data_IF_272596461475
#
_entry.id   IF_272596461475
#
_cell.length_a   1.000
_cell.length_b   1.000
_cell.length_c   1.000
_cell.angle_alpha   90.00
_cell.angle_beta   90.00
_cell.angle_gamma   90.00
#
_symmetry.space_group_name_H-M   'P 1'
#
loop_
_entity.id
_entity.type
_entity.pdbx_description
1 polymer ?
#
# COMPACT_ATOMS: atom_id res chain seq x y z
N UNK A 1 6.25 4.02 -6.71
CA UNK A 1 7.04 4.78 -7.81
C UNK A 1 5.25 5.23 -7.66
N UNK A 2 6.04 7.04 -6.95
CA UNK A 2 4.26 8.18 -7.01
C UNK A 2 4.94 9.40 -7.40
N UNK A 3 4.22 9.58 -8.49
CA UNK A 3 4.32 10.95 -9.48
C UNK A 3 2.96 11.95 -8.76
N UNK A 4 2.22 11.09 -8.37
CA UNK A 4 0.63 12.12 -8.30
C UNK A 4 1.21 13.15 -6.86
N UNK A 5 2.20 12.89 -5.99
CA UNK A 5 2.37 13.73 -5.29
C UNK A 5 3.24 15.22 -5.53
N UNK A 6 3.39 14.99 -6.90
CA UNK A 6 4.53 16.11 -7.19
C UNK A 6 6.13 15.36 -7.26
N UNK A 7 7.09 16.87 -7.93
CA UNK A 7 8.47 16.21 -7.63
C UNK A 7 8.58 16.78 -6.70
N UNK A 8 10.29 15.76 -5.89
CA UNK A 8 10.42 16.20 -4.70
C UNK A 8 11.40 17.30 -5.00
N UNK A 9 11.02 18.04 -3.58
CA UNK A 9 11.96 19.58 -3.45
C UNK A 9 12.94 19.46 -2.93
N UNK A 10 14.19 20.39 -3.35
CA UNK A 10 15.34 20.02 -2.57
C UNK A 10 16.71 18.93 -2.80
N UNK A 11 16.43 18.04 -3.86
CA UNK A 11 17.15 17.12 -4.52
C UNK A 11 19.06 17.81 -4.70
N UNK A 12 18.91 19.29 -5.08
CA UNK A 12 20.07 19.64 -5.49
C UNK A 12 20.57 19.94 -6.75
N UNK A 13 21.82 19.82 -7.16
CA UNK A 13 22.23 19.59 -8.98
C UNK A 13 22.02 18.39 -9.13
N UNK A 14 21.99 17.54 -10.34
CA UNK A 14 22.09 16.30 -10.53
C UNK A 14 24.01 16.08 -10.15
N UNK A 15 24.19 14.65 -9.46
CA UNK A 15 25.16 14.22 -9.47
C UNK A 15 26.27 13.99 -10.15
N UNK A 16 27.45 13.95 -10.50
CA UNK A 16 28.71 13.36 -11.43
C UNK A 16 29.61 13.01 -10.73
N UNK A 17 30.26 11.56 -11.23
CA UNK A 17 31.09 10.87 -10.67
C UNK A 17 32.53 11.85 -10.84
N UNK A 18 33.60 11.28 -10.34
CA UNK A 18 35.04 11.66 -10.33
C UNK A 18 35.68 11.83 -11.98
N UNK A 19 34.99 11.30 -12.78
CA UNK A 19 35.30 11.30 -14.26
C UNK A 19 34.25 12.56 -14.74
N UNK A 20 33.18 12.86 -14.28
CA UNK A 20 32.91 13.94 -14.35
C UNK A 20 31.12 13.34 -15.28
N UNK A 21 30.51 11.83 -15.62
CA UNK A 21 29.70 11.61 -15.97
C UNK A 21 28.21 11.82 -14.94
N UNK A 22 27.61 12.30 -15.29
CA UNK A 22 26.19 12.14 -14.96
C UNK A 22 25.41 10.93 -14.66
N UNK A 23 25.44 10.75 -12.78
CA UNK A 23 24.47 9.43 -12.79
C UNK A 23 23.30 9.20 -13.90
N UNK A 24 23.53 7.93 -14.65
CA UNK A 24 22.49 7.48 -15.59
C UNK A 24 21.49 6.54 -14.88
N UNK A 25 20.20 6.57 -15.77
CA UNK A 25 19.02 5.92 -15.43
C UNK A 25 19.46 4.40 -16.04
N UNK A 26 20.49 4.00 -15.81
CA UNK A 26 21.17 2.66 -16.11
C UNK A 26 21.61 1.69 -14.30
N UNK A 27 22.58 2.99 -13.77
CA UNK A 27 22.64 3.08 -12.84
C UNK A 27 21.97 2.84 -11.74
N UNK A 28 20.86 4.16 -11.88
CA UNK A 28 19.60 3.71 -10.97
C UNK A 28 18.89 2.34 -10.87
N UNK A 29 18.91 1.92 -12.23
CA UNK A 29 18.35 0.70 -12.26
C UNK A 29 19.14 -0.70 -11.61
N UNK A 30 20.25 -0.64 -11.77
CA UNK A 30 20.94 -1.78 -11.07
C UNK A 30 20.99 -1.16 -9.47
N UNK A 31 20.98 0.10 -8.82
CA UNK A 31 20.99 0.37 -7.13
C UNK A 31 19.76 0.46 -7.12
N UNK A 32 18.75 0.06 -7.63
CA UNK A 32 17.48 -0.40 -7.04
C UNK A 32 17.10 -1.89 -7.32
N UNK A 33 17.80 -2.66 -8.07
CA UNK A 33 18.06 -4.01 -8.10
C UNK A 33 18.51 -4.69 -6.98
N UNK A 34 19.75 -3.60 -6.66
CA UNK A 34 20.17 -3.88 -4.94
C UNK A 34 19.33 -2.77 -4.03
N UNK A 35 18.48 -3.20 -4.31
CA UNK A 35 17.13 -2.45 -3.21
C UNK A 35 17.57 -1.21 -2.22
N UNK A 36 18.27 -0.36 -3.34
CA UNK A 36 18.63 1.03 -2.81
C UNK A 36 17.28 1.49 -3.07
N UNK A 37 16.77 2.36 -2.29
CA UNK A 37 15.84 3.94 -2.96
C UNK A 37 16.49 4.30 -3.96
N UNK A 38 16.00 5.00 -4.81
CA UNK A 38 16.55 5.58 -6.25
C UNK A 38 15.52 6.92 -6.59
N UNK A 39 16.15 8.11 -6.93
CA UNK A 39 15.11 8.64 -7.31
C UNK A 39 15.02 8.49 -9.16
N UNK A 40 14.13 8.82 -9.79
CA UNK A 40 13.36 8.79 -10.83
C UNK A 40 13.06 9.97 -11.52
N UNK A 41 13.06 10.01 -12.70
CA UNK A 41 12.85 11.21 -14.29
C UNK A 41 12.56 10.44 -15.16
N UNK A 42 11.82 11.10 -15.45
CA UNK A 42 10.92 10.38 -17.32
C UNK A 42 11.72 11.40 -18.43
N UNK A 43 11.67 11.49 -19.62
CA UNK A 43 12.67 12.19 -20.30
C UNK A 43 11.51 13.17 -20.87
N UNK A 44 10.16 12.67 -20.91
CA UNK A 44 8.87 13.80 -21.24
C UNK A 44 7.97 14.25 -19.70
N UNK A 45 8.46 13.94 -18.43
CA UNK A 45 7.86 14.40 -17.69
C UNK A 45 8.39 15.10 -16.57
N UNK A 46 8.67 16.39 -16.23
CA UNK A 46 9.44 17.10 -15.25
C UNK A 46 9.35 17.11 -14.35
N UNK A 47 10.19 16.74 -13.51
CA UNK A 47 10.17 16.26 -12.17
C UNK A 47 11.47 15.19 -11.92
N UNK A 48 11.82 14.81 -10.91
CA UNK A 48 12.40 14.11 -9.94
C UNK A 48 11.29 13.68 -8.72
N UNK A 49 11.48 12.36 -9.09
CA UNK A 49 10.70 11.18 -8.16
C UNK A 49 11.08 10.45 -7.60
N UNK A 50 10.88 9.71 -6.48
CA UNK A 50 11.25 8.26 -5.80
C UNK A 50 10.60 6.89 -6.34
N UNK A 51 11.53 6.17 -6.45
CA UNK A 51 10.81 4.73 -7.27
C UNK A 51 10.72 4.17 -5.72
N UNK A 52 10.21 2.56 -5.82
CA UNK A 52 9.14 2.00 -4.85
C UNK A 52 9.17 1.60 -3.77
N UNK A 53 10.45 2.59 -3.11
CA UNK A 53 10.95 2.30 -1.71
C UNK A 53 11.22 0.67 -1.69
N UNK A 54 12.33 0.14 -1.98
CA UNK A 54 12.83 -0.81 -1.09
C UNK A 54 12.74 -0.78 -0.41
N UNK A 55 12.70 -2.72 0.53
CA UNK A 55 12.78 -2.86 1.92
C UNK A 55 13.96 -3.97 2.08
N UNK A 56 14.85 -3.80 3.35
CA UNK A 56 15.62 -5.14 3.21
C UNK A 56 15.22 -6.04 4.13
N UNK A 57 14.52 -6.40 3.20
CA UNK A 57 13.38 -7.64 3.49
C UNK A 57 13.93 -9.19 2.69
N UNK A 58 14.06 -10.52 3.03
CA UNK A 58 14.11 -11.16 2.08
C UNK A 58 13.90 -11.31 0.93
N UNK A 59 14.40 -11.99 -0.45
CA UNK A 59 13.81 -12.49 -1.61
C UNK A 59 12.51 -12.72 -1.68
N UNK A 60 11.50 -12.77 -2.46
CA UNK A 60 10.61 -13.08 -2.30
C UNK A 60 9.25 -12.61 -1.12
N UNK A 61 9.85 -12.44 -0.35
CA UNK A 61 8.54 -11.47 0.74
C UNK A 61 8.00 -10.74 0.43
N UNK A 62 6.36 -11.07 0.88
CA UNK A 62 5.33 -9.78 0.78
C UNK A 62 5.44 -8.22 1.17
N UNK A 63 6.63 -8.00 1.97
CA UNK A 63 7.36 -7.15 2.17
C UNK A 63 8.56 -6.17 1.61
N UNK A 64 8.72 -6.79 0.79
CA UNK A 64 9.85 -6.21 -0.40
C UNK A 64 9.42 -4.35 -0.20
N UNK A 65 8.38 -4.09 -0.59
CA UNK A 65 8.05 -2.94 -1.09
C UNK A 65 7.27 -2.09 0.27
N UNK A 66 8.04 -1.11 0.31
CA UNK A 66 7.44 0.00 1.71
C UNK A 66 5.82 0.06 1.52
N UNK A 67 5.28 -0.18 0.07
CA UNK A 67 3.86 0.18 0.28
C UNK A 67 2.72 -0.85 0.71
N UNK A 68 3.22 -2.09 0.68
CA UNK A 68 2.84 -3.57 1.04
C UNK A 68 2.79 -3.01 3.12
N UNK A 69 3.77 -2.64 3.40
CA UNK A 69 4.02 -2.51 4.90
C UNK A 69 3.60 -1.54 5.56
N UNK A 70 3.46 -0.33 4.50
CA UNK A 70 2.57 0.70 5.63
C UNK A 70 1.30 0.24 5.73
N UNK A 71 0.58 -0.29 4.80
CA UNK A 71 -0.95 -0.47 5.03
C UNK A 71 -1.27 -1.76 6.10
N UNK A 72 -0.59 -2.63 6.03
CA UNK A 72 -0.41 -3.51 6.96
C UNK A 72 -0.47 -3.32 8.43
N UNK A 73 0.57 -1.74 8.98
CA UNK A 73 0.89 -1.37 9.95
C UNK A 73 0.07 -0.73 10.49
N UNK A 74 -0.82 0.26 9.34
CA UNK A 74 -1.84 0.93 9.78
C UNK A 74 -3.10 0.52 10.18
N UNK A 75 -3.09 -0.75 9.76
CA UNK A 75 -4.28 -1.67 10.46
C UNK A 75 -3.82 -2.31 11.41
N UNK A 76 -2.84 -2.82 11.53
CA UNK A 76 -2.30 -3.06 12.85
C UNK A 76 -2.41 -2.48 14.06
N UNK A 77 -2.10 -0.76 13.85
CA UNK A 77 -1.93 0.19 14.76
C UNK A 77 -3.67 0.12 14.98
N UNK A 78 -4.40 0.44 14.04
CA UNK A 78 -5.91 1.00 14.80
C UNK A 78 -6.71 -0.28 15.35
N UNK A 79 -6.70 -1.85 14.81
CA UNK A 79 -6.85 -2.53 15.95
C UNK A 79 -6.34 -2.80 17.02
N UNK A 80 -4.71 -2.82 16.93
CA UNK A 80 -4.75 -2.98 18.85
C UNK A 80 -5.06 -2.07 19.53
N UNK A 81 -5.35 -0.83 18.69
CA UNK A 81 -6.31 0.29 19.97
C UNK A 81 -7.35 -0.49 20.87
N UNK A 82 -8.27 -0.83 19.91
CA UNK A 82 -9.45 -1.49 19.98
C UNK A 82 -8.97 -3.01 20.76
N UNK A 83 -7.93 -3.80 20.75
CA UNK A 83 -7.95 -4.64 21.47
C UNK A 83 -7.45 -4.52 22.91
N UNK A 84 -6.62 -3.43 23.19
CA UNK A 84 -6.33 -3.31 24.77
C UNK A 84 -7.32 -2.72 25.58
N UNK A 85 -8.72 -2.58 25.07
CA UNK A 85 -9.96 -1.68 25.64
C UNK A 85 -10.61 -3.15 25.84
N UNK A 86 -10.53 -4.60 25.57
CA UNK A 86 -10.49 -5.45 25.74
C UNK A 86 -9.77 -6.61 26.95
N UNK A 87 -8.65 -5.98 27.27
CA UNK A 87 -8.39 -6.37 28.22
C UNK A 87 -8.92 -6.44 29.87
N UNK A 88 -9.02 -7.52 30.51
CA UNK A 88 -10.34 -7.57 31.77
C UNK A 88 -11.88 -7.17 31.74
N UNK A 89 -11.83 -7.23 30.42
CA UNK A 89 -13.62 -6.88 30.13
C UNK A 89 -14.20 -8.26 29.88
N UNK A 90 -14.98 -8.61 30.41
CA UNK A 90 -15.60 -10.03 30.49
C UNK A 90 -16.91 -9.64 28.90
N UNK A 91 -17.08 -8.49 28.56
CA UNK A 91 -18.06 -8.11 27.41
C UNK A 91 -17.16 -8.91 25.49
N UNK A 92 -16.16 -9.29 26.17
CA UNK A 92 -14.91 -10.33 25.29
C UNK A 92 -15.22 -11.76 26.17
N UNK A 93 -15.57 -12.84 25.93
CA UNK A 93 -15.57 -14.10 26.36
C UNK A 93 -15.69 -15.20 25.37
N UNK A 94 -16.05 -16.38 25.54
CA UNK A 94 -15.87 -17.83 24.84
C UNK A 94 -17.50 -17.78 24.31
N UNK A 95 -18.34 -17.37 24.33
CA UNK A 95 -19.70 -17.48 23.98
C UNK A 95 -19.36 -16.86 22.24
N UNK A 96 -20.34 -17.59 21.48
CA UNK A 96 -20.37 -17.31 20.09
C UNK A 96 -20.39 -16.14 19.89
N UNK A 97 -21.57 -15.80 20.42
CA UNK A 97 -22.46 -14.21 20.04
C UNK A 97 -20.89 -12.59 20.69
N UNK A 98 -20.74 -13.38 21.84
CA UNK A 98 -19.27 -12.24 22.05
C UNK A 98 -18.03 -12.05 21.21
N UNK A 99 -17.84 -13.42 20.58
CA UNK A 99 -17.12 -13.51 19.16
C UNK A 99 -17.11 -12.71 18.49
N UNK A 100 -18.43 -13.16 17.83
CA UNK A 100 -18.79 -12.55 16.71
C UNK A 100 -18.97 -10.78 16.63
N UNK A 101 -19.33 -10.18 17.83
CA UNK A 101 -19.69 -8.85 18.30
C UNK A 101 -17.97 -8.45 18.20
N UNK A 102 -17.50 -8.87 18.48
CA UNK A 102 -15.90 -8.30 18.95
C UNK A 102 -15.27 -8.36 17.80
N UNK A 103 -15.55 -9.39 16.96
CA UNK A 103 -15.05 -9.93 15.61
C UNK A 103 -15.29 -8.66 14.23
N UNK A 104 -16.37 -8.61 14.70
CA UNK A 104 -17.63 -7.15 13.74
C UNK A 104 -16.94 -6.22 14.57
N UNK A 105 -16.85 -5.61 15.12
CA UNK A 105 -16.40 -4.17 15.65
C UNK A 105 -14.57 -4.14 15.70
N UNK A 106 -14.09 -5.03 15.71
CA UNK A 106 -12.68 -5.05 15.14
C UNK A 106 -12.36 -5.40 13.96
N UNK A 107 -13.32 -5.41 12.50
CA UNK A 107 -13.46 -5.70 11.49
C UNK A 107 -14.01 -4.15 10.93
N UNK A 108 -14.22 -2.98 11.79
CA UNK A 108 -14.59 -1.88 11.48
C UNK A 108 -13.28 -0.97 11.04
N UNK A 109 -12.48 -0.76 11.67
CA UNK A 109 -11.35 0.04 11.27
C UNK A 109 -10.91 -0.62 9.86
N UNK A 110 -10.98 -1.87 9.23
CA UNK A 110 -10.47 -2.47 8.13
C UNK A 110 -11.95 -1.91 7.00
N UNK A 111 -12.56 -1.87 7.58
CA UNK A 111 -13.99 -1.43 6.27
C UNK A 111 -13.60 0.12 6.28
N UNK A 112 -13.70 0.65 7.32
CA UNK A 112 -13.23 2.05 7.31
C UNK A 112 -11.70 2.13 5.78
N UNK A 113 -10.72 1.24 5.91
CA UNK A 113 -9.65 1.46 5.18
C UNK A 113 -10.34 0.85 3.79
N UNK A 114 -11.57 0.18 3.41
CA UNK A 114 -11.74 0.03 2.42
C UNK A 114 -12.49 1.26 1.41
N UNK A 115 -12.94 1.73 2.48
CA UNK A 115 -13.83 3.02 2.00
C UNK A 115 -13.55 4.61 1.23
N UNK A 116 -13.41 4.21 -0.02
CA UNK A 116 -12.93 5.52 -0.62
C UNK A 116 -13.84 6.44 -0.50
N UNK A 117 -12.66 7.93 0.30
CA UNK A 117 -13.72 9.33 0.34
C UNK A 117 -13.35 10.18 -0.27
N UNK A 118 -14.40 10.78 -0.39
CA UNK A 118 -14.33 12.18 -1.31
C UNK A 118 -13.92 13.57 -0.25
N UNK A 119 -12.75 14.24 -0.87
CA UNK A 119 -12.71 15.62 -0.36
C UNK A 119 -12.42 16.51 -1.20
N UNK A 120 -12.72 17.95 -0.97
CA UNK A 120 -11.96 19.03 -2.03
C UNK A 120 -12.46 18.50 -3.15
N UNK A 121 -13.52 17.49 -4.11
CA UNK A 121 -13.80 17.59 -4.88
C UNK A 121 -12.81 16.26 -5.67
N UNK A 122 -11.76 16.34 -4.91
CA UNK A 122 -10.93 14.51 -5.58
C UNK A 122 -11.45 13.57 -4.80
N UNK A 123 -11.28 12.15 -5.26
CA UNK A 123 -11.47 11.21 -4.79
C UNK A 123 -10.17 10.39 -4.15
N UNK A 124 -10.23 10.00 -2.98
CA UNK A 124 -9.39 9.35 -2.62
C UNK A 124 -9.61 7.67 -2.62
N UNK A 125 -9.33 6.57 -2.73
CA UNK A 125 -9.62 4.97 -3.33
C UNK A 125 -9.03 4.77 -1.52
N UNK A 126 -10.01 3.47 -1.22
CA UNK A 126 -9.48 3.32 -0.34
C UNK A 126 -8.41 2.38 -0.22
N UNK A 127 -7.43 1.87 1.17
CA UNK A 127 -6.44 1.38 1.06
C UNK A 127 -5.82 -0.31 0.68
N UNK A 128 -7.36 -1.39 1.02
CA UNK A 128 -7.58 -2.34 1.02
C UNK A 128 -8.54 -3.04 0.19
N UNK A 129 -8.86 -3.91 -0.07
CA UNK A 129 -10.03 -4.59 -0.67
C UNK A 129 -11.06 -4.45 0.45
N UNK A 130 -12.28 -4.72 0.75
CA UNK A 130 -13.13 -4.66 1.41
C UNK A 130 -13.24 -6.35 2.26
N UNK A 131 -13.12 -6.19 3.32
CA UNK A 131 -12.15 -7.37 4.20
C UNK A 131 -13.83 -8.66 4.06
N UNK A 132 -13.70 -9.02 4.45
CA UNK A 132 -14.51 -10.31 4.33
C UNK A 132 -15.13 -11.41 5.32
N UNK A 133 -15.72 -12.06 5.74
CA UNK A 133 -15.91 -12.96 6.72
C UNK A 133 -15.17 -13.55 6.89
N UNK A 134 -14.09 -14.15 7.64
CA UNK A 134 -12.78 -15.16 8.20
C UNK A 134 -11.82 -14.03 8.17
N UNK A 135 -12.05 -12.43 7.54
CA UNK A 135 -10.47 -12.06 7.62
C UNK A 135 -9.82 -11.50 9.07
N UNK A 136 -10.80 -11.42 9.85
CA UNK A 136 -11.16 -11.59 11.34
C UNK A 136 -11.28 -12.75 11.77
N UNK A 137 -9.75 -13.57 12.98
CA UNK A 137 -10.46 -14.82 13.66
C UNK A 137 -10.02 -14.75 15.14
N UNK A 138 -10.87 -14.98 16.02
CA UNK A 138 -10.70 -14.89 17.80
C UNK A 138 -10.29 -15.84 17.81
N UNK A 139 -9.08 -16.44 18.83
CA UNK A 139 -8.77 -17.96 19.29
C UNK A 139 -8.63 -17.72 20.77
N UNK A 140 -9.24 -18.39 20.92
CA UNK A 140 -9.03 -18.14 22.77
C UNK A 140 -7.73 -19.55 22.99
N UNK A 141 -6.80 -19.17 23.48
CA UNK A 141 -5.59 -20.24 24.14
C UNK A 141 -4.92 -20.13 25.06
N UNK A 142 -6.02 -19.44 26.41
CA UNK A 142 -6.11 -20.38 27.58
C UNK A 142 -7.69 -19.45 28.30
N UNK A 143 -7.82 -19.60 29.45
CA UNK A 143 -8.84 -18.74 30.57
C UNK A 143 -8.58 -17.41 30.44
N UNK A 144 -7.50 -17.13 29.86
CA UNK A 144 -6.98 -15.58 30.11
C UNK A 144 -6.63 -15.14 28.80
N UNK A 145 -6.13 -15.20 28.07
CA UNK A 145 -5.70 -15.17 26.27
C UNK A 145 -6.37 -15.43 25.30
N UNK A 146 -6.49 -14.33 24.10
CA UNK A 146 -6.80 -14.81 22.94
C UNK A 146 -6.16 -14.17 21.92
N UNK A 147 -6.31 -14.98 20.89
CA UNK A 147 -4.98 -14.32 19.62
C UNK A 147 -5.57 -13.74 18.59
N UNK A 148 -5.58 -12.80 18.24
CA UNK A 148 -6.62 -12.28 17.36
C UNK A 148 -5.55 -12.57 15.77
N UNK A 149 -6.54 -13.35 14.66
CA UNK A 149 -5.74 -13.04 13.70
C UNK A 149 -6.04 -12.23 12.47
N UNK A 150 -5.67 -11.76 11.74
CA UNK A 150 -6.10 -10.54 10.65
C UNK A 150 -5.19 -11.03 9.44
N UNK A 151 -6.58 -11.37 8.52
CA UNK A 151 -6.27 -10.92 7.04
C UNK A 151 -6.20 -9.54 6.19
N UNK A 152 -5.64 -9.04 5.40
CA UNK A 152 -6.18 -7.87 4.62
C UNK A 152 -5.43 -7.89 3.33
N UNK A 153 -5.84 -7.34 2.70
CA UNK A 153 -5.62 -7.36 0.58
C UNK A 153 -5.53 -5.87 0.22
N UNK A 154 -4.28 -5.50 0.29
CA UNK A 154 -4.29 -3.82 -0.36
C UNK A 154 -4.74 -3.95 -1.98
N UNK A 155 -5.49 -2.72 -2.48
CA UNK A 155 -5.64 -2.73 -3.70
C UNK A 155 -4.45 -2.17 -4.37
N UNK A 156 -4.64 -2.72 -5.59
CA UNK A 156 -3.33 -3.04 -6.93
C UNK A 156 -3.32 -0.97 -7.69
N UNK A 157 -1.96 -1.14 -7.03
CA UNK A 157 -1.12 0.46 -7.86
C UNK A 157 -0.46 0.05 -8.86
N UNK A 158 -0.63 0.46 -10.28
CA UNK A 158 -0.29 0.13 -11.03
C UNK A 158 1.24 0.83 -11.12
N UNK A 159 2.19 -0.04 -11.19
CA UNK A 159 3.97 0.43 -11.48
C UNK A 159 3.89 0.35 -13.26
N UNK A 160 3.90 -0.15 -14.12
CA UNK A 160 4.02 -0.61 -15.25
C UNK A 160 2.57 0.14 -15.72
N UNK A 161 2.75 0.77 -17.22
CA UNK A 161 1.43 0.97 -18.17
C UNK A 161 1.87 1.22 -19.29
N UNK A 162 1.23 0.24 -20.36
CA UNK A 162 1.31 0.41 -21.59
C UNK A 162 0.35 0.50 -22.41
N UNK A 163 0.60 1.65 -23.54
CA UNK A 163 -0.43 2.10 -24.32
C UNK A 163 -0.25 1.34 -25.95
N UNK A 164 -0.96 0.97 -26.46
CA UNK A 164 -1.20 0.21 -27.62
C UNK A 164 -1.93 1.83 -28.34
N UNK A 165 -1.80 1.72 -29.13
CA UNK A 165 -2.30 2.73 -30.52
C UNK A 165 -2.86 2.03 -31.81
N UNK A 166 -4.03 1.98 -31.86
CA UNK A 166 -4.73 1.83 -33.92
C UNK A 166 -4.94 3.01 -34.08
N UNK A 167 -4.47 3.30 -35.34
CA UNK A 167 -5.73 3.88 -36.36
C UNK A 167 -6.34 4.02 -36.90
N UNK A 168 -7.43 4.27 -37.08
CA UNK A 168 -8.53 3.92 -37.80
C UNK A 168 -8.53 5.10 -38.56
N UNK A 169 -9.06 4.73 -40.08
CA UNK A 169 -8.72 5.31 -41.29
C UNK A 169 -9.92 5.10 -42.03
N UNK A 170 -11.05 4.29 -41.32
CA UNK A 170 -12.70 4.39 -42.25
C UNK A 170 -12.94 5.76 -42.25
N UNK A 171 -13.57 5.83 -43.45
CA UNK A 171 -14.77 6.49 -44.35
C UNK A 171 -15.97 6.52 -44.18
N UNK A 172 -16.38 7.27 -43.11
CA UNK A 172 -18.23 6.83 -42.68
C UNK A 172 -18.98 8.01 -44.80
N UNK A 173 -19.21 7.05 -45.14
CA UNK A 173 -19.66 6.66 -46.07
C UNK A 173 -21.28 7.10 -45.59
N UNK A 174 -21.66 8.71 -45.70
CA UNK A 174 -23.38 9.00 -45.34
C UNK A 174 -23.88 9.39 -46.92
N UNK A 175 -24.48 7.94 -47.05
CA UNK A 175 -25.11 8.40 -48.30
C UNK A 175 -26.52 9.20 -47.89
#
# INVERSE_FOLDING_TARGET
MRVATGAIVGLGAEPKDMDGILLTSAVLTQLDAARLSVPQTYPDYPGTYWGDGNLLDTPGSDFQVIENLRVVDKAARRVRVLLIRYVGDRSLNNSANSMATTTSKLMAPLRAMAKSTKFAGQVFPGEIEQPKDGDIVLTWTSKTSVVAYLKLRPLNCPKDLTANIALDLSVTDSE
#
